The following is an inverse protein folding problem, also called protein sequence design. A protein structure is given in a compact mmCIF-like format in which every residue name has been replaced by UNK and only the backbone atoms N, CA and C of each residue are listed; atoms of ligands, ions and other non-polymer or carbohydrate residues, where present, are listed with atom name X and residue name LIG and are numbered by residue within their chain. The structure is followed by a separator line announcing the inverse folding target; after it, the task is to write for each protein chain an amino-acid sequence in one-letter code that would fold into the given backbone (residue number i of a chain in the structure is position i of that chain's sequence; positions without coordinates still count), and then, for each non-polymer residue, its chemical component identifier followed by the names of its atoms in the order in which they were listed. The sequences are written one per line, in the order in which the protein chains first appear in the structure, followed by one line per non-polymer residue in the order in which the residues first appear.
data_IF_570453801045
#
_entry.id   IF_570453801045
#
_cell.length_a   1.000
_cell.length_b   1.000
_cell.length_c   1.000
_cell.angle_alpha   90.00
_cell.angle_beta   90.00
_cell.angle_gamma   90.00
#
_symmetry.space_group_name_H-M   'P 1'
#
loop_
_entity.id
_entity.type
_entity.pdbx_description
1 polymer ?
#
# COMPACT_ATOMS: atom_id res chain seq x y z
N UNK A 1 2.41 -1.96 -16.90
CA UNK A 1 2.66 -0.73 -16.29
C UNK A 1 1.74 0.01 -16.02
N UNK A 2 1.34 0.74 -15.11
CA UNK A 2 -0.10 1.25 -14.74
C UNK A 2 -0.28 2.73 -14.89
N UNK A 3 0.92 3.49 -15.47
CA UNK A 3 0.57 4.86 -16.40
C UNK A 3 2.05 4.80 -16.95
N UNK A 4 2.17 5.81 -17.58
CA UNK A 4 2.80 6.81 -18.72
C UNK A 4 2.96 8.11 -19.33
N UNK A 5 3.83 8.77 -18.55
CA UNK A 5 4.23 10.44 -18.61
C UNK A 5 5.04 10.35 -19.95
N UNK A 6 4.68 11.44 -21.00
CA UNK A 6 5.44 11.25 -22.27
C UNK A 6 5.85 13.06 -22.46
N UNK A 7 6.84 13.22 -22.59
CA UNK A 7 7.17 14.54 -22.51
C UNK A 7 7.68 14.44 -24.05
N UNK A 8 6.83 15.47 -25.36
CA UNK A 8 7.15 16.16 -26.19
C UNK A 8 7.34 17.29 -26.85
N UNK A 9 8.59 17.44 -27.10
CA UNK A 9 9.17 18.69 -27.82
C UNK A 9 8.64 19.19 -29.26
N UNK A 10 8.04 20.03 -29.42
CA UNK A 10 7.20 20.89 -30.84
C UNK A 10 8.17 22.49 -30.40
N UNK A 11 8.73 22.52 -32.04
CA UNK A 11 9.43 23.55 -32.30
C UNK A 11 9.11 25.04 -31.32
N UNK A 12 7.81 25.33 -30.82
CA UNK A 12 7.52 26.28 -29.63
C UNK A 12 7.29 25.88 -28.23
N UNK A 13 6.41 24.78 -28.27
CA UNK A 13 6.16 24.23 -26.79
C UNK A 13 6.28 22.48 -25.97
N UNK A 14 6.67 22.74 -25.09
CA UNK A 14 6.52 21.43 -24.18
C UNK A 14 5.24 20.59 -24.06
N UNK A 15 5.03 19.66 -25.03
CA UNK A 15 3.65 19.16 -24.09
C UNK A 15 4.47 17.60 -22.64
N UNK A 16 3.13 18.00 -22.07
CA UNK A 16 3.52 16.68 -20.83
C UNK A 16 2.07 16.10 -21.18
N UNK A 17 2.19 14.85 -21.19
CA UNK A 17 1.15 14.04 -21.82
C UNK A 17 0.96 13.07 -20.40
N UNK A 18 0.03 12.72 -20.05
CA UNK A 18 -0.31 11.97 -18.86
C UNK A 18 -1.39 10.78 -19.31
N UNK A 19 -1.06 9.34 -18.80
CA UNK A 19 -1.99 8.25 -19.44
C UNK A 19 -2.15 7.47 -18.25
N UNK A 20 -2.76 7.23 -17.61
CA UNK A 20 -3.16 6.60 -16.42
C UNK A 20 -3.18 5.40 -16.68
N UNK A 21 -3.53 4.22 -16.45
CA UNK A 21 -4.36 2.92 -17.21
C UNK A 21 -4.70 1.95 -15.78
N UNK A 22 -4.11 2.02 -14.69
CA UNK A 22 -4.72 1.24 -13.51
C UNK A 22 -3.79 1.54 -12.53
N UNK A 23 -4.13 1.18 -11.06
CA UNK A 23 -3.35 1.20 -9.71
C UNK A 23 -1.97 1.05 -9.66
N UNK A 24 -1.20 1.08 -9.44
CA UNK A 24 0.15 0.83 -9.08
C UNK A 24 0.62 -1.01 -9.23
N UNK A 25 1.40 -1.40 -10.14
CA UNK A 25 1.55 -2.52 -10.16
C UNK A 25 2.80 -3.06 -9.57
N UNK A 26 3.64 -1.54 -9.16
CA UNK A 26 4.46 -1.98 -8.19
C UNK A 26 4.41 -1.53 -6.70
N UNK A 27 3.72 -0.70 -6.12
CA UNK A 27 2.76 -0.32 -5.13
C UNK A 27 2.12 -1.19 -4.35
N UNK A 28 2.19 -2.10 -3.64
CA UNK A 28 1.06 -3.07 -3.12
C UNK A 28 0.07 -1.93 -2.36
N UNK A 29 0.34 -1.06 -1.51
CA UNK A 29 -0.46 -0.09 -0.93
C UNK A 29 -1.52 0.76 -1.80
N UNK A 30 -0.91 1.47 -3.16
CA UNK A 30 -1.78 1.50 -4.19
C UNK A 30 -2.76 0.66 -4.15
N UNK A 31 -2.76 -0.43 -4.45
CA UNK A 31 -3.74 -1.26 -5.32
C UNK A 31 -4.45 -2.19 -4.11
N UNK A 32 -4.12 -1.93 -2.71
CA UNK A 32 -5.16 -2.63 -1.85
C UNK A 32 -6.45 -2.02 -1.00
N UNK A 33 -5.49 -0.11 -0.32
CA UNK A 33 -5.96 0.61 0.07
C UNK A 33 -6.34 1.97 -0.77
N UNK A 34 -7.79 2.11 -0.95
CA UNK A 34 -8.03 3.31 -2.19
C UNK A 34 -7.26 4.41 -1.48
N UNK A 35 -7.26 5.04 0.16
CA UNK A 35 -6.61 6.06 0.34
C UNK A 35 -5.14 6.13 -0.38
N UNK A 36 -4.29 5.19 0.13
CA UNK A 36 -3.07 4.97 -0.97
C UNK A 36 -2.80 5.07 -2.40
N UNK A 37 -4.12 4.61 -2.71
CA UNK A 37 -4.07 5.13 -4.10
C UNK A 37 -4.28 6.41 -4.83
N UNK A 38 -5.18 7.04 -4.19
CA UNK A 38 -5.66 8.91 -3.96
C UNK A 38 -4.07 9.38 -3.94
N UNK A 39 -3.65 9.67 -2.99
CA UNK A 39 -1.99 9.89 -2.62
C UNK A 39 -1.30 9.10 -3.53
N UNK A 40 -0.82 8.11 -4.22
CA UNK A 40 -0.25 7.81 -5.34
C UNK A 40 -0.59 8.72 -6.41
N UNK A 41 -1.74 8.89 -7.10
CA UNK A 41 -2.06 9.51 -7.96
C UNK A 41 -2.07 10.84 -8.43
N UNK A 42 -1.73 11.44 -6.75
CA UNK A 42 -1.58 12.93 -6.70
C UNK A 42 -0.01 13.31 -6.88
N UNK A 43 0.63 12.35 -6.22
CA UNK A 43 1.99 12.37 -6.40
C UNK A 43 2.25 11.70 -8.00
N UNK A 44 1.77 11.64 -9.14
CA UNK A 44 2.13 11.57 -10.50
C UNK A 44 1.59 12.92 -10.90
N UNK A 45 0.54 13.12 -10.35
CA UNK A 45 -0.38 15.04 -11.17
C UNK A 45 0.83 16.31 -10.77
N UNK A 46 1.23 16.02 -9.18
CA UNK A 46 1.93 17.26 -8.98
C UNK A 46 3.81 16.94 -9.24
N UNK A 47 4.03 15.80 -10.12
CA UNK A 47 4.96 15.12 -10.46
C UNK A 47 4.85 15.96 -12.36
N UNK A 48 4.07 15.80 -12.75
CA UNK A 48 3.32 15.84 -14.39
C UNK A 48 3.31 17.94 -14.54
N UNK A 49 2.64 18.22 -13.02
CA UNK A 49 2.66 19.77 -13.29
C UNK A 49 4.04 20.39 -12.79
N UNK A 50 5.25 19.51 -12.11
CA UNK A 50 6.30 19.94 -12.35
C UNK A 50 7.12 20.45 -13.15
N UNK A 51 6.94 19.02 -14.27
CA UNK A 51 7.49 18.92 -15.56
C UNK A 51 7.26 20.24 -16.51
N UNK A 52 5.57 20.59 -16.48
CA UNK A 52 5.03 21.45 -17.24
C UNK A 52 5.62 23.01 -16.59
N UNK A 53 5.36 23.23 -15.65
CA UNK A 53 6.34 24.58 -15.24
C UNK A 53 7.91 24.99 -15.22
N UNK A 54 8.44 23.80 -14.92
CA UNK A 54 9.68 24.07 -15.39
C UNK A 54 10.20 23.79 -16.74
N UNK A 55 9.64 23.83 -18.21
CA UNK A 55 9.27 23.66 -19.59
C UNK A 55 8.47 24.59 -20.18
N UNK A 56 7.46 25.58 -19.34
CA UNK A 56 6.65 26.20 -19.80
C UNK A 56 5.84 25.58 -20.48
N UNK A 57 5.23 24.32 -20.44
CA UNK A 57 4.88 23.55 -21.20
C UNK A 57 3.11 23.53 -20.84
N UNK A 58 2.78 22.52 -21.83
CA UNK A 58 1.32 22.48 -21.76
C UNK A 58 0.93 20.48 -21.69
N UNK A 59 -0.02 20.71 -20.48
CA UNK A 59 -0.49 19.46 -19.29
C UNK A 59 -2.10 19.47 -20.41
N UNK A 60 -2.30 18.20 -20.64
CA UNK A 60 -3.04 17.74 -20.94
C UNK A 60 -4.97 17.98 -19.93
N UNK A 61 -5.91 18.43 -20.45
CA UNK A 61 -6.24 18.81 -19.47
C UNK A 61 -7.15 17.54 -19.42
N UNK A 62 -7.93 17.58 -17.75
CA UNK A 62 -8.78 16.05 -17.12
C UNK A 62 -8.52 15.01 -17.18
N UNK A 63 -7.29 14.25 -17.67
CA UNK A 63 -6.61 13.28 -17.04
C UNK A 63 -6.62 12.97 -15.45
N UNK A 64 -6.53 14.19 -14.88
CA UNK A 64 -6.35 13.96 -13.52
C UNK A 64 -7.75 13.57 -12.43
N UNK A 65 -8.80 14.14 -13.10
CA UNK A 65 -9.81 13.98 -12.86
C UNK A 65 -10.54 12.52 -13.14
N UNK A 66 -10.25 12.06 -14.91
CA UNK A 66 -10.69 10.85 -15.03
C UNK A 66 -10.13 9.51 -14.16
N UNK A 67 -8.40 9.48 -13.84
CA UNK A 67 -7.80 8.69 -13.15
C UNK A 67 -8.58 9.07 -11.43
N UNK A 68 -8.58 10.55 -10.76
CA UNK A 68 -9.86 9.89 -9.51
C UNK A 68 -10.65 9.15 -9.67
N UNK A 69 -11.97 9.04 -10.64
CA UNK A 69 -12.85 8.86 -10.87
C UNK A 69 -13.05 7.20 -10.69
N UNK A 70 -11.81 6.88 -12.05
CA UNK A 70 -11.79 5.49 -12.65
C UNK A 70 -10.96 4.93 -11.66
N UNK A 71 -9.56 5.15 -11.32
CA UNK A 71 -8.54 4.45 -10.73
C UNK A 71 -9.08 4.11 -8.93
N UNK A 72 -8.67 5.63 -8.57
CA UNK A 72 -9.62 6.15 -7.12
C UNK A 72 -10.71 5.78 -6.61
N UNK A 73 -11.73 5.13 -7.72
CA UNK A 73 -13.34 5.45 -7.21
C UNK A 73 -13.90 6.10 -6.93
N UNK A 74 -13.35 7.36 -6.74
CA UNK A 74 -14.17 8.53 -6.58
C UNK A 74 -15.21 9.31 -7.31
N UNK A 75 -16.40 9.85 -6.53
CA UNK A 75 -17.49 10.75 -6.58
C UNK A 75 -16.93 11.59 -8.14
N UNK A 76 -17.68 12.28 -8.99
CA UNK A 76 -16.45 13.54 -9.49
C UNK A 76 -16.88 14.79 -9.09
N UNK A 77 -17.73 14.67 -8.08
CA UNK A 77 -17.79 15.99 -7.19
C UNK A 77 -16.99 15.67 -5.82
N UNK A 78 -16.26 14.31 -5.77
CA UNK A 78 -15.33 14.30 -4.55
C UNK A 78 -13.74 14.42 -5.55
N UNK A 79 -13.54 13.94 -6.52
CA UNK A 79 -12.63 14.59 -7.62
C UNK A 79 -12.34 15.50 -7.82
N UNK A 80 -13.29 16.26 -8.33
CA UNK A 80 -13.20 17.78 -8.55
C UNK A 80 -13.11 18.72 -7.11
N UNK A 81 -13.46 18.62 -6.13
CA UNK A 81 -13.08 19.13 -5.02
C UNK A 81 -11.58 18.53 -4.61
N UNK A 82 -11.09 17.60 -4.85
CA UNK A 82 -10.15 17.36 -4.51
C UNK A 82 -9.08 17.92 -5.10
N UNK A 83 -9.12 18.03 -6.12
CA UNK A 83 -8.15 18.50 -7.62
C UNK A 83 -7.85 20.48 -7.09
N UNK A 84 -9.19 20.78 -6.96
CA UNK A 84 -8.89 22.60 -5.94
C UNK A 84 -8.19 22.83 -4.99
N UNK A 85 -8.05 21.76 -4.12
CA UNK A 85 -7.43 21.65 -3.09
C UNK A 85 -5.81 22.03 -3.21
N UNK A 86 -4.80 22.67 -2.45
CA UNK A 86 -3.74 23.02 -3.58
C UNK A 86 -2.36 22.80 -2.19
N UNK A 87 -2.87 21.99 -0.71
CA UNK A 87 -1.91 21.47 0.27
C UNK A 87 -2.30 20.34 0.00
N UNK A 88 -0.98 19.37 0.45
CA UNK A 88 -1.03 18.53 1.04
C UNK A 88 -1.84 17.76 1.95
N UNK A 89 -1.74 18.77 3.36
CA UNK A 89 -2.71 18.61 4.28
C UNK A 89 -3.94 18.63 4.25
N UNK A 90 -4.60 19.99 3.54
CA UNK A 90 -6.01 19.79 2.84
C UNK A 90 -6.74 18.62 2.17
N UNK A 91 -5.59 18.48 1.16
CA UNK A 91 -5.76 16.83 0.37
C UNK A 91 -6.19 15.94 1.00
N UNK A 92 -5.21 15.41 2.24
CA UNK A 92 -5.37 14.61 2.84
C UNK A 92 -6.13 15.03 3.72
N UNK A 93 -7.20 15.69 4.82
CA UNK A 93 -7.79 15.60 5.66
C UNK A 93 -9.36 15.82 5.12
N UNK A 94 -9.46 15.92 3.77
CA UNK A 94 -10.54 15.95 2.74
C UNK A 94 -10.41 14.62 2.07
N UNK A 95 -9.66 13.53 1.97
CA UNK A 95 -9.53 12.30 1.71
C UNK A 95 -9.72 11.50 2.30
N UNK A 96 -9.47 11.77 3.49
CA UNK A 96 -9.79 10.92 5.15
C UNK A 96 -11.13 10.98 5.39
N UNK A 97 -12.31 12.41 5.14
CA UNK A 97 -13.37 12.68 5.37
C UNK A 97 -14.25 11.65 4.51
N UNK A 98 -13.68 11.69 3.06
CA UNK A 98 -14.70 10.92 2.18
C UNK A 98 -14.13 9.95 1.23
N UNK A 99 -13.55 9.16 2.56
CA UNK A 99 -12.83 7.53 2.26
C UNK A 99 -14.03 7.19 3.41
N UNK A 100 -14.47 6.02 3.02
CA UNK A 100 -15.60 5.17 3.91
C UNK A 100 -14.88 4.33 4.71
N UNK A 101 -15.60 4.15 6.24
CA UNK A 101 -14.54 4.00 7.42
C UNK A 101 -13.78 2.70 6.63
N UNK A 102 -14.64 1.73 6.22
CA UNK A 102 -14.10 0.32 5.54
C UNK A 102 -12.38 0.68 5.46
N UNK A 103 -12.00 1.87 4.52
CA UNK A 103 -10.63 2.48 4.34
C UNK A 103 -9.95 2.69 4.69
N UNK A 104 -10.72 3.70 5.76
CA UNK A 104 -10.11 4.23 7.27
C UNK A 104 -9.13 3.04 8.03
N UNK A 105 -10.16 1.75 8.38
CA UNK A 105 -9.97 0.83 9.17
C UNK A 105 -8.54 0.15 8.74
N UNK A 106 -8.76 -0.45 6.81
CA UNK A 106 -7.83 -0.60 6.23
C UNK A 106 -6.73 0.59 6.35
N UNK A 107 -6.62 1.14 6.01
CA UNK A 107 -5.52 2.35 6.55
C UNK A 107 -4.86 2.52 7.86
N UNK A 108 -5.50 2.40 8.59
CA UNK A 108 -4.95 2.33 10.39
C UNK A 108 -4.26 0.85 10.35
N UNK A 109 -4.27 -0.36 9.90
CA UNK A 109 -3.60 -1.18 10.28
C UNK A 109 -2.70 -2.25 8.74
N UNK A 110 -2.46 -0.80 8.35
CA UNK A 110 -1.52 -1.08 7.10
C UNK A 110 -0.22 -0.81 7.82
N UNK A 111 0.61 -2.09 7.65
CA UNK A 111 2.08 -1.49 8.09
C UNK A 111 3.35 -1.03 6.94
N UNK A 112 3.00 0.82 6.93
CA UNK A 112 3.86 1.24 5.91
C UNK A 112 5.23 0.89 6.51
N UNK A 113 5.95 0.56 7.26
CA UNK A 113 7.44 -0.01 7.10
C UNK A 113 7.36 -1.05 6.07
N UNK A 114 6.47 -1.58 5.43
CA UNK A 114 6.85 -2.61 4.27
C UNK A 114 6.22 -1.88 3.19
N UNK A 115 5.09 -1.06 3.66
CA UNK A 115 4.08 -0.94 2.21
C UNK A 115 4.90 0.99 1.95
N UNK A 116 4.99 0.85 0.96
CA UNK A 116 4.91 2.52 0.37
C UNK A 116 3.83 3.44 0.84
N UNK A 117 3.90 4.61 1.57
CA UNK A 117 3.31 5.39 2.45
C UNK A 117 3.68 6.49 1.17
N UNK A 118 2.57 7.34 0.50
CA UNK A 118 2.02 8.29 -0.37
C UNK A 118 1.83 9.69 0.31
N UNK A 119 1.70 9.46 1.61
CA UNK A 119 1.34 10.50 2.94
C UNK A 119 2.28 10.91 3.73
N UNK A 120 3.57 11.67 3.13
CA UNK A 120 4.50 11.55 3.96
C UNK A 120 4.55 12.48 5.34
N UNK A 121 3.97 13.65 5.31
CA UNK A 121 3.86 14.48 6.96
C UNK A 121 2.58 13.37 7.48
N UNK A 122 2.19 12.44 7.09
CA UNK A 122 1.02 11.77 8.09
C UNK A 122 2.04 10.13 8.76
N UNK A 123 3.28 10.14 8.75
CA UNK A 123 4.05 9.06 8.84
C UNK A 123 3.74 8.57 10.97
N UNK A 124 3.40 10.13 11.61
CA UNK A 124 3.03 10.28 12.69
C UNK A 124 1.89 9.69 13.52
N UNK A 125 1.22 9.63 12.43
CA UNK A 125 -0.43 8.45 12.97
C UNK A 125 -0.80 7.30 12.24
N UNK A 126 0.29 6.82 11.40
CA UNK A 126 0.57 5.35 11.14
C UNK A 126 1.19 5.00 12.92
N UNK A 127 2.14 5.00 13.04
CA UNK A 127 3.09 5.08 14.30
C UNK A 127 1.40 4.99 15.27
N UNK A 128 0.53 6.18 15.66
CA UNK A 128 0.20 6.25 16.50
C UNK A 128 -1.77 5.33 16.16
N UNK A 129 -1.86 5.11 15.53
CA UNK A 129 -3.09 3.85 14.94
C UNK A 129 -2.80 2.55 14.64
N UNK A 130 -1.33 2.37 14.99
CA UNK A 130 -1.03 0.78 14.67
C UNK A 130 0.46 1.13 15.69
N UNK A 131 0.99 1.19 16.49
CA UNK A 131 2.54 1.30 17.72
C UNK A 131 2.69 -0.27 17.50
N UNK A 132 1.99 -0.89 17.15
CA UNK A 132 2.39 -2.65 16.90
C UNK A 132 1.87 -3.36 15.83
N UNK A 133 2.49 -3.03 14.76
CA UNK A 133 1.94 -3.46 13.32
C UNK A 133 1.97 -5.05 13.55
N UNK A 134 0.98 -6.00 13.27
CA UNK A 134 0.87 -7.19 13.08
C UNK A 134 1.13 -7.65 11.53
N UNK A 135 2.41 -8.52 10.95
CA UNK A 135 2.39 -8.42 9.54
C UNK A 135 0.80 -9.46 9.18
N UNK A 136 0.43 -8.24 7.96
CA UNK A 136 -1.08 -8.92 7.70
C UNK A 136 -1.07 -10.48 6.89
N UNK A 137 -1.78 -10.96 7.23
CA UNK A 137 -1.73 -12.62 7.10
C UNK A 137 -1.83 -12.65 5.47
N UNK A 138 -1.38 -12.01 4.39
CA UNK A 138 -0.87 -12.23 2.95
C UNK A 138 0.09 -11.74 2.60
N UNK A 139 1.05 -11.58 3.92
CA UNK A 139 2.50 -11.12 3.72
C UNK A 139 3.47 -12.68 3.70
N UNK A 140 4.05 -12.90 2.79
CA UNK A 140 5.11 -13.67 2.86
C UNK A 140 6.48 -12.76 3.11
N UNK A 141 6.66 -12.58 4.23
CA UNK A 141 7.59 -12.14 5.10
C UNK A 141 8.80 -13.16 4.72
N UNK A 142 10.16 -12.88 4.49
CA UNK A 142 11.24 -13.91 4.32
C UNK A 142 11.45 -13.51 6.15
N UNK A 143 11.26 -14.94 6.92
CA UNK A 143 11.67 -14.65 7.93
C UNK A 143 13.37 -14.41 8.13
N UNK A 144 13.26 -13.69 9.41
CA UNK A 144 15.14 -13.38 9.75
C UNK A 144 15.48 -14.68 10.78
N UNK A 145 16.92 -15.06 9.68
CA UNK A 145 17.35 -16.22 9.93
C UNK A 145 17.97 -15.89 11.68
N UNK A 146 17.46 -14.96 12.80
CA UNK A 146 17.79 -14.99 13.90
C UNK A 146 16.85 -16.11 14.57
N UNK A 147 16.00 -17.39 14.75
CA UNK A 147 15.41 -17.85 15.54
C UNK A 147 16.09 -19.59 15.17
N UNK A 148 17.04 -20.03 15.10
CA UNK A 148 17.41 -20.88 14.56
C UNK A 148 18.61 -21.38 15.83
N UNK A 149 18.47 -20.56 16.54
CA UNK A 149 19.68 -20.74 18.03
C UNK A 149 19.33 -20.93 19.55
N UNK A 150 17.64 -21.17 19.57
CA UNK A 150 17.48 -21.68 20.72
C UNK A 150 16.98 -23.27 20.55
N UNK A 151 17.64 -24.47 20.01
CA UNK A 151 17.43 -25.70 20.65
C UNK A 151 18.57 -26.70 20.26
N UNK A 152 19.28 -26.30 20.97
CA UNK A 152 20.80 -27.57 21.20
C UNK A 152 21.49 -27.33 22.10
N UNK A 153 20.86 -27.56 23.26
CA UNK A 153 21.07 -28.45 24.59
C UNK A 153 20.59 -29.30 25.36
N UNK A 154 20.09 -30.44 24.88
CA UNK A 154 20.86 -31.08 25.73
C UNK A 154 21.16 -32.96 25.50
N UNK A 155 21.86 -33.15 26.10
CA UNK A 155 23.02 -33.94 26.26
C UNK A 155 22.97 -35.07 25.76
N UNK A 156 23.44 -35.78 24.88
CA UNK A 156 23.99 -37.10 24.60
C UNK A 156 24.37 -37.48 26.36
N UNK A 157 23.74 -38.21 26.94
CA UNK A 157 23.62 -39.70 28.14
C UNK A 157 23.13 -40.94 27.34
N UNK A 158 23.19 -41.89 27.06
CA UNK A 158 23.86 -42.69 27.67
C UNK A 158 23.09 -44.19 27.86
N UNK A 159 23.19 -45.13 26.69
CA UNK A 159 22.79 -46.32 27.09
C UNK A 159 21.64 -47.10 28.07
N UNK A 160 20.47 -47.27 27.46
CA UNK A 160 20.46 -49.13 27.94
C UNK A 160 19.21 -49.22 27.65
N UNK A 161 18.39 -50.52 26.61
CA UNK A 161 17.68 -51.33 26.19
C UNK A 161 16.04 -51.67 27.63
N UNK A 162 15.08 -51.52 27.77
CA UNK A 162 13.94 -52.01 28.11
C UNK A 162 12.94 -52.32 27.16
N UNK A 163 12.58 -53.58 26.96
CA UNK A 163 11.40 -54.31 26.11
C UNK A 163 10.39 -54.40 27.20
N UNK A 164 9.27 -54.78 27.34
CA UNK A 164 8.22 -55.30 27.62
C UNK A 164 6.95 -55.34 27.14
N UNK A 165 6.02 -55.85 26.23
CA UNK A 165 4.77 -56.47 26.13
C UNK A 165 3.53 -55.86 26.75
N UNK A 166 2.27 -55.61 25.58
CA UNK A 166 1.83 -56.42 25.55
C UNK A 166 0.13 -56.69 26.16
N UNK A 167 -1.43 -56.54 25.66
CA UNK A 167 -2.26 -57.20 26.26
C UNK A 167 -3.52 -56.37 25.09
N UNK A 168 -3.84 -57.12 24.27
CA UNK A 168 -5.41 -56.77 23.84
C UNK A 168 -7.02 -56.80 24.48
N UNK A 169 -7.82 -56.39 23.91
CA UNK A 169 -9.13 -56.63 24.66
C UNK A 169 -9.87 -55.27 25.24
N UNK A 170 -10.94 -54.79 25.02
CA UNK A 170 -12.29 -55.46 24.37
C UNK A 170 -13.47 -54.88 24.01
N UNK A 171 -14.22 -54.78 23.37
CA UNK A 171 -15.36 -54.10 23.21
C UNK A 171 -16.39 -53.17 23.72
N UNK A 172 -17.19 -52.72 22.80
CA UNK A 172 -18.90 -52.17 22.97
C UNK A 172 -19.70 -51.34 23.66
N UNK A 173 -19.93 -50.64 23.10
CA UNK A 173 -21.28 -50.18 24.09
C UNK A 173 -21.17 -48.38 23.60
N UNK A 174 -22.20 -47.80 23.18
CA UNK A 174 -23.53 -47.77 22.62
C UNK A 174 -24.05 -47.24 21.22
#
# INVERSE_FOLDING_TARGET
MSYRISVSHLEKETVVSVEIFSASEESRSARISQFQCIGWLLGIFDYAQRLVDGSDGLLNTGYDQEALERVARLLPDQASRLLALTTLKDRFEYVWDVIGESERELARVMDFRYYDNFWPDFDSYSILWNPTPTPYPGQNLPLPDALYHIENQAQITGGSTVSILSAADERRGL
#
